data_IF_738907078707
#
_entry.id   IF_738907078707
#
_cell.length_a   1.000
_cell.length_b   1.000
_cell.length_c   1.000
_cell.angle_alpha   90.00
_cell.angle_beta   90.00
_cell.angle_gamma   90.00
#
_symmetry.space_group_name_H-M   'P 1'
#
loop_
_entity.id
_entity.type
_entity.pdbx_description
1 polymer ?
#
# COMPACT_ATOMS: atom_id res chain seq x y z
N UNK A 1 -17.95 -9.92 -42.22
CA UNK A 1 -17.18 -8.92 -41.40
C UNK A 1 -17.31 -8.90 -40.00
N UNK A 2 -16.41 -10.02 -38.87
CA UNK A 2 -16.59 -9.76 -37.64
C UNK A 2 -15.58 -8.61 -37.40
N UNK A 3 -15.34 -8.12 -36.65
CA UNK A 3 -14.60 -6.81 -36.17
C UNK A 3 -13.40 -7.71 -35.23
N UNK A 4 -12.69 -8.13 -35.81
CA UNK A 4 -11.54 -8.59 -34.42
C UNK A 4 -11.47 -7.72 -33.40
N UNK A 5 -11.69 -8.15 -32.20
CA UNK A 5 -11.35 -7.19 -30.91
C UNK A 5 -10.17 -7.30 -30.67
N UNK A 6 -9.78 -6.40 -31.06
CA UNK A 6 -7.85 -5.93 -30.51
C UNK A 6 -8.02 -6.08 -28.94
N UNK A 7 -7.12 -6.95 -28.06
CA UNK A 7 -6.77 -7.42 -27.07
C UNK A 7 -6.59 -6.03 -26.39
N UNK A 8 -7.15 -5.05 -25.24
CA UNK A 8 -7.00 -4.00 -24.95
C UNK A 8 -5.11 -4.57 -24.24
N UNK A 9 -4.32 -3.28 -24.49
CA UNK A 9 -3.05 -3.63 -24.65
C UNK A 9 -2.69 -3.19 -23.41
N UNK A 10 -1.61 -3.89 -22.89
CA UNK A 10 -1.20 -4.21 -21.73
C UNK A 10 -1.57 -3.51 -20.47
N UNK A 11 -2.94 -4.13 -19.97
CA UNK A 11 -3.05 -4.43 -18.03
C UNK A 11 -1.40 -4.68 -17.71
N UNK A 12 -0.99 -3.65 -17.40
CA UNK A 12 0.23 -3.76 -16.30
C UNK A 12 -0.12 -4.63 -14.98
N UNK A 13 0.80 -5.82 -15.29
CA UNK A 13 -0.02 -7.13 -14.78
C UNK A 13 0.68 -6.08 -12.83
N UNK A 14 0.21 -6.14 -12.12
CA UNK A 14 0.84 -5.80 -10.68
C UNK A 14 1.86 -6.70 -10.46
N UNK A 15 2.80 -6.28 -10.83
CA UNK A 15 4.20 -6.72 -9.85
C UNK A 15 3.81 -7.92 -8.79
N UNK A 16 4.21 -8.93 -8.70
CA UNK A 16 4.05 -10.31 -8.14
C UNK A 16 4.53 -9.70 -6.81
N UNK A 17 5.27 -8.70 -6.39
CA UNK A 17 5.79 -7.79 -4.57
C UNK A 17 4.98 -6.74 -4.62
N UNK A 18 3.14 -6.63 -5.46
CA UNK A 18 2.63 -5.25 -4.89
C UNK A 18 1.48 -5.74 -4.26
N UNK A 19 0.79 -5.39 -3.07
CA UNK A 19 -0.01 -5.17 -2.54
C UNK A 19 -1.00 -4.59 -2.96
N UNK A 20 -1.80 -4.62 -3.53
CA UNK A 20 -2.99 -4.03 -3.88
C UNK A 20 -3.97 -2.97 -2.55
N UNK A 21 -4.25 -1.92 -3.16
CA UNK A 21 -5.16 -1.19 -1.54
C UNK A 21 -6.15 -0.50 -2.07
N UNK A 22 -5.95 -0.35 -3.19
CA UNK A 22 -7.20 0.56 -3.71
C UNK A 22 -7.06 1.06 -5.25
N UNK A 23 -8.13 2.02 -5.36
CA UNK A 23 -7.44 2.45 -6.72
C UNK A 23 -7.59 4.03 -7.56
N UNK A 24 -7.34 4.50 -7.92
CA UNK A 24 -7.19 6.33 -8.79
C UNK A 24 -7.85 6.14 -10.19
N UNK A 25 -8.02 7.56 -10.54
CA UNK A 25 -8.29 7.76 -11.63
C UNK A 25 -7.65 8.26 -12.42
N UNK A 26 -6.88 8.00 -13.64
CA UNK A 26 -6.18 8.25 -14.53
C UNK A 26 -6.78 9.02 -15.28
N UNK A 27 -7.92 9.14 -16.11
CA UNK A 27 -8.46 9.66 -16.92
C UNK A 27 -9.91 9.78 -16.53
N UNK A 28 -10.95 10.27 -17.30
CA UNK A 28 -12.50 10.54 -17.18
C UNK A 28 -13.14 8.92 -17.04
N UNK A 29 -12.53 8.30 -17.87
CA UNK A 29 -12.89 6.74 -18.47
C UNK A 29 -12.06 5.47 -18.12
N UNK A 30 -10.90 6.35 -17.17
CA UNK A 30 -9.36 5.50 -17.01
C UNK A 30 -9.43 5.24 -15.52
N UNK A 31 -9.18 3.87 -14.91
CA UNK A 31 -8.72 3.79 -13.43
C UNK A 31 -7.64 2.73 -13.39
N UNK A 32 -6.88 2.72 -12.22
CA UNK A 32 -5.77 1.98 -11.81
C UNK A 32 -5.73 1.84 -10.64
N UNK A 33 -5.67 0.50 -10.25
CA UNK A 33 -5.29 -0.16 -9.08
C UNK A 33 -3.62 0.71 -8.65
N UNK A 34 -4.03 1.63 -6.88
CA UNK A 34 -2.96 1.56 -6.24
C UNK A 34 -2.47 0.50 -5.58
N UNK A 35 -0.90 0.50 -5.25
CA UNK A 35 -0.43 -0.72 -4.80
C UNK A 35 0.67 -0.71 -4.24
N UNK A 36 1.23 -1.12 -3.14
CA UNK A 36 2.48 -0.94 -2.06
C UNK A 36 3.67 -1.97 -2.52
N UNK A 37 4.66 -1.61 -2.79
CA UNK A 37 5.82 -2.56 -3.39
C UNK A 37 6.91 -2.54 -2.04
N UNK A 38 7.50 -3.33 -2.28
CA UNK A 38 9.02 -3.29 -1.34
C UNK A 38 10.01 -2.84 -2.38
N UNK A 39 10.83 -1.34 -2.36
CA UNK A 39 12.30 -1.25 -3.40
C UNK A 39 13.15 -1.96 -2.51
N UNK A 40 14.11 -2.52 -2.88
CA UNK A 40 15.27 -3.64 -2.45
C UNK A 40 16.23 -2.31 -2.29
N UNK A 41 16.61 -1.21 -3.32
CA UNK A 41 17.50 -0.52 -3.51
C UNK A 41 17.86 0.58 -2.82
N UNK A 42 16.12 0.82 -2.14
CA UNK A 42 15.85 2.16 -0.87
C UNK A 42 15.80 1.43 0.71
N UNK A 43 15.50 0.12 0.60
CA UNK A 43 15.17 0.15 1.84
C UNK A 43 13.37 0.32 2.80
N UNK A 44 12.82 0.58 0.95
CA UNK A 44 12.20 1.10 1.75
C UNK A 44 10.77 0.70 1.06
N UNK A 45 9.61 1.29 1.53
CA UNK A 45 8.34 0.90 0.49
C UNK A 45 7.52 2.20 0.08
N UNK A 46 7.37 1.46 -1.45
CA UNK A 46 6.95 2.52 -2.59
C UNK A 46 5.16 2.31 -2.84
N UNK A 47 4.06 3.83 -2.61
CA UNK A 47 3.06 3.90 -3.47
C UNK A 47 3.45 3.71 -4.99
N UNK A 48 3.04 2.81 -5.41
CA UNK A 48 2.62 3.54 -6.99
C UNK A 48 0.75 2.78 -7.72
N UNK A 49 1.25 3.54 -8.95
CA UNK A 49 -0.28 2.79 -9.87
C UNK A 49 -0.38 1.50 -10.61
N UNK A 50 -0.72 0.59 -11.46
CA UNK A 50 -0.60 -0.36 -12.45
C UNK A 50 -0.57 0.80 -13.35
N UNK A 51 -0.83 1.88 -14.08
CA UNK A 51 -1.15 2.21 -15.33
C UNK A 51 0.35 3.01 -15.48
N UNK A 52 1.04 3.48 -14.71
CA UNK A 52 2.54 3.56 -14.99
C UNK A 52 3.64 3.43 -13.74
N UNK A 53 4.52 3.03 -14.16
CA UNK A 53 5.91 2.80 -13.40
C UNK A 53 6.17 4.09 -12.30
N UNK A 54 5.75 4.77 -12.64
CA UNK A 54 5.89 6.39 -11.81
C UNK A 54 5.36 6.03 -10.36
N UNK A 55 6.61 6.47 -9.40
CA UNK A 55 6.25 6.21 -7.75
C UNK A 55 5.62 7.42 -7.17
N UNK A 56 4.14 7.50 -6.61
CA UNK A 56 3.79 8.37 -6.43
C UNK A 56 4.36 8.64 -4.90
N UNK A 57 4.42 7.71 -4.01
CA UNK A 57 5.21 8.33 -2.88
C UNK A 57 6.12 7.02 -2.66
N UNK A 58 7.56 7.77 -2.63
CA UNK A 58 8.50 6.76 -1.86
C UNK A 58 8.54 6.74 -0.59
N UNK A 59 8.96 5.66 -0.01
CA UNK A 59 9.19 5.34 1.20
C UNK A 59 8.11 5.79 2.67
N UNK A 60 6.96 5.16 2.30
CA UNK A 60 5.76 5.68 3.02
C UNK A 60 5.57 5.90 4.54
N UNK A 61 6.66 4.92 4.86
CA UNK A 61 7.23 4.45 6.03
C UNK A 61 8.12 5.46 6.52
N UNK A 62 8.87 5.85 5.68
CA UNK A 62 9.98 6.85 5.93
C UNK A 62 11.60 5.59 6.73
N UNK A 63 11.54 4.47 5.86
CA UNK A 63 12.71 3.58 6.45
C UNK A 63 12.42 3.40 7.72
N UNK A 64 11.53 3.65 8.51
CA UNK A 64 11.14 3.40 9.88
C UNK A 64 10.46 1.73 10.20
N UNK A 65 10.59 1.00 9.36
CA UNK A 65 9.69 -0.24 9.10
C UNK A 65 10.64 -1.28 8.29
N UNK A 66 11.25 -2.42 8.57
CA UNK A 66 11.62 -3.48 7.96
C UNK A 66 10.81 -4.28 7.27
N UNK A 67 8.98 -4.28 7.55
CA UNK A 67 8.42 -5.58 7.01
C UNK A 67 7.09 -4.57 7.57
N UNK A 68 5.83 -4.83 6.82
CA UNK A 68 4.53 -4.01 7.08
C UNK A 68 3.88 -5.67 7.29
N UNK A 69 4.64 -6.17 8.08
CA UNK A 69 4.30 -7.95 8.84
C UNK A 69 4.52 -8.03 10.26
N UNK A 70 3.87 -8.53 11.39
CA UNK A 70 3.69 -8.42 12.38
C UNK A 70 4.74 -9.58 12.86
N UNK A 71 5.15 -10.53 12.15
CA UNK A 71 5.85 -12.15 11.88
C UNK A 71 6.11 -12.19 10.68
N UNK A 72 7.35 -11.27 10.24
CA UNK A 72 7.48 -11.16 8.21
C UNK A 72 8.55 -12.62 8.40
N UNK A 73 8.79 -13.08 7.17
CA UNK A 73 9.67 -13.93 6.84
C UNK A 73 10.93 -13.64 6.59
N UNK A 74 10.76 -12.84 5.98
CA UNK A 74 12.22 -11.31 5.32
C UNK A 74 11.55 -10.04 5.60
N UNK A 75 13.04 -9.38 5.28
CA UNK A 75 12.82 -7.56 5.06
C UNK A 75 11.92 -7.37 3.67
N UNK A 76 10.82 -6.02 4.04
CA UNK A 76 10.17 -5.62 2.63
C UNK A 76 8.70 -6.99 2.58
N UNK A 77 8.79 -7.92 3.59
CA UNK A 77 7.28 -8.79 3.76
C UNK A 77 6.30 -7.67 4.15
N UNK A 78 5.35 -7.79 2.99
CA UNK A 78 3.53 -7.08 3.32
C UNK A 78 2.72 -7.87 3.62
N UNK A 79 2.17 -7.79 4.75
CA UNK A 79 0.97 -8.72 4.37
C UNK A 79 -0.58 -7.73 4.46
N UNK A 80 -1.97 -8.59 4.17
CA UNK A 80 -3.08 -8.23 3.89
C UNK A 80 -3.73 -6.93 4.62
N UNK A 81 -3.24 -7.53 5.86
CA UNK A 81 -3.86 -6.64 6.96
C UNK A 81 -2.81 -5.65 7.86
N UNK A 82 -2.28 -5.07 6.99
CA UNK A 82 -1.20 -3.65 7.80
C UNK A 82 -0.87 -2.45 6.53
N UNK A 83 -2.28 -2.24 5.96
CA UNK A 83 -3.05 -1.39 5.19
C UNK A 83 -4.03 -1.09 5.13
N UNK A 84 -4.49 0.36 5.40
CA UNK A 84 -5.28 1.03 4.79
C UNK A 84 -5.46 2.08 4.62
N UNK A 85 -5.68 1.94 3.35
CA UNK A 85 -6.24 3.64 2.45
C UNK A 85 -7.60 4.24 3.11
N UNK A 86 -7.81 5.46 3.04
CA UNK A 86 -8.99 6.46 3.35
C UNK A 86 -9.86 5.89 1.97
N UNK A 87 -11.73 6.19 2.08
CA UNK A 87 -11.73 6.25 1.16
C UNK A 87 -11.63 7.30 0.19
N UNK A 88 -11.83 8.68 0.79
CA UNK A 88 -11.33 9.73 -0.02
C UNK A 88 -9.45 9.68 -0.56
N UNK A 89 -8.63 8.31 -0.48
CA UNK A 89 -7.66 8.33 -0.72
C UNK A 89 -6.34 9.42 -0.52
N UNK A 90 -6.65 10.03 0.60
CA UNK A 90 -5.68 10.83 1.28
C UNK A 90 -5.20 10.54 2.34
N UNK A 91 -5.31 9.11 2.98
CA UNK A 91 -4.80 9.09 4.33
C UNK A 91 -4.40 7.80 4.41
N UNK A 92 -3.24 7.43 3.94
CA UNK A 92 -2.69 5.96 4.37
C UNK A 92 -2.42 5.53 6.29
N UNK A 93 -3.14 4.54 6.22
CA UNK A 93 -2.92 3.77 7.92
C UNK A 93 -1.77 2.41 7.76
N UNK A 94 -0.37 2.50 8.43
CA UNK A 94 0.46 1.30 7.51
C UNK A 94 1.26 0.63 9.13
N UNK A 95 0.86 -0.32 9.43
CA UNK A 95 1.60 -1.42 10.17
C UNK A 95 2.74 -2.03 10.54
N UNK A 96 3.68 -2.27 10.77
CA UNK A 96 4.64 -3.02 10.72
C UNK A 96 5.60 -2.96 11.73
N UNK A 97 6.79 -3.54 11.50
CA UNK A 97 7.76 -3.45 12.88
C UNK A 97 8.83 -2.98 12.45
N UNK A 98 9.39 -2.19 13.32
CA UNK A 98 10.60 -1.32 13.03
C UNK A 98 11.92 -2.54 13.61
N UNK A 99 13.41 -2.17 13.32
CA UNK A 99 14.14 -2.36 13.40
C UNK A 99 14.12 -3.52 14.99
N UNK A 100 13.94 -2.77 15.98
CA UNK A 100 13.83 -3.34 17.31
C UNK A 100 12.33 -4.40 17.48
N UNK A 101 12.08 -4.79 16.38
CA UNK A 101 11.21 -5.92 16.40
C UNK A 101 9.70 -5.72 16.98
N UNK A 102 9.53 -4.20 16.76
CA UNK A 102 8.25 -3.90 17.77
C UNK A 102 7.19 -3.29 16.92
N UNK A 103 6.31 -3.60 16.65
CA UNK A 103 4.77 -3.10 15.97
C UNK A 103 4.54 -1.94 16.45
N UNK A 104 4.68 -0.78 15.06
CA UNK A 104 4.68 0.48 15.10
C UNK A 104 2.93 0.56 14.24
N UNK A 105 2.78 1.82 14.17
CA UNK A 105 1.37 2.29 13.10
C UNK A 105 1.80 4.01 13.02
N UNK A 106 1.83 3.97 11.37
CA UNK A 106 1.79 5.10 10.77
C UNK A 106 0.69 5.53 10.25
N UNK A 107 0.73 6.99 10.22
CA UNK A 107 -0.70 7.89 9.35
C UNK A 107 0.27 8.75 8.80
N UNK A 108 0.28 8.29 7.09
CA UNK A 108 0.54 9.17 6.18
C UNK A 108 -0.40 9.84 5.32
N UNK A 109 -0.37 10.90 5.33
CA UNK A 109 -1.09 12.40 4.73
C UNK A 109 -0.77 11.95 3.25
N UNK A 110 -1.18 11.32 1.99
CA UNK A 110 -0.76 11.20 1.12
C UNK A 110 -0.47 12.92 0.04
N UNK A 111 -1.37 13.79 0.25
CA UNK A 111 -1.14 15.05 -0.06
C UNK A 111 0.14 15.59 0.16
N UNK A 112 0.60 16.06 1.55
CA UNK A 112 1.45 16.85 1.78
C UNK A 112 2.78 15.87 2.65
N UNK A 113 2.67 14.14 1.76
CA UNK A 113 3.25 13.30 1.97
C UNK A 113 4.31 13.26 4.24
N UNK A 114 3.27 13.80 4.76
CA UNK A 114 3.78 13.67 6.08
C UNK A 114 3.08 12.73 6.39
N UNK A 115 4.52 11.95 7.93
CA UNK A 115 4.35 10.82 8.29
C UNK A 115 4.23 11.08 9.80
N UNK A 116 3.05 10.63 10.71
CA UNK A 116 3.01 10.53 11.95
C UNK A 116 2.88 8.86 12.40
N UNK A 117 3.57 9.10 13.36
CA UNK A 117 3.57 8.15 14.24
C UNK A 117 2.54 7.92 15.36
N UNK A 118 1.35 7.09 15.57
CA UNK A 118 0.58 7.04 16.32
C UNK A 118 0.49 5.67 17.42
N UNK A 119 0.44 6.80 18.23
CA UNK A 119 0.61 5.64 19.94
C UNK A 119 -0.84 4.69 20.29
N UNK A 120 0.20 3.46 20.01
CA UNK A 120 -1.22 3.02 20.88
C UNK A 120 -0.98 2.13 21.89
N UNK A 121 -1.93 2.32 22.62
CA UNK A 121 -1.91 1.84 24.30
C UNK A 121 -1.20 0.43 24.52
N UNK A 122 -0.24 0.32 25.58
CA UNK A 122 0.56 -0.38 25.48
C UNK A 122 0.11 -1.86 25.99
N UNK A 123 -1.05 -2.30 26.00
CA UNK A 123 -1.95 -3.34 25.96
C UNK A 123 -2.66 -4.13 24.87
N UNK A 124 -2.19 -3.03 23.90
CA UNK A 124 -3.14 -3.24 22.61
C UNK A 124 -1.77 -3.74 21.96
N UNK A 125 -2.55 -5.00 20.92
CA UNK A 125 -1.43 -6.04 20.00
C UNK A 125 -1.45 -5.58 18.90
N UNK A 126 -1.23 -6.01 18.15
CA UNK A 126 -1.11 -5.44 16.30
C UNK A 126 -2.45 -4.97 16.01
N UNK A 127 -2.89 -3.85 15.49
CA UNK A 127 -3.84 -3.40 15.11
C UNK A 127 -4.42 -3.71 13.28
N UNK A 128 -5.53 -4.62 13.23
CA UNK A 128 -5.64 -5.18 12.05
C UNK A 128 -6.48 -3.76 11.46
N UNK A 129 -5.69 -4.10 9.90
CA UNK A 129 -6.03 -2.30 9.04
C UNK A 129 -6.68 -3.21 7.89
N UNK A 130 -8.05 -2.95 7.53
CA UNK A 130 -8.88 -3.40 6.68
C UNK A 130 -9.04 -2.26 5.98
N UNK A 131 -8.51 -2.75 3.94
CA UNK A 131 -8.79 -2.04 3.13
C UNK A 131 -10.44 -1.75 2.91
N UNK A 132 -10.89 -0.85 2.22
CA UNK A 132 -12.38 -0.65 1.85
C UNK A 132 -12.87 -1.14 0.91
N UNK A 133 -11.77 -2.14 0.27
CA UNK A 133 -12.32 -3.27 -1.03
C UNK A 133 -12.52 -4.73 -0.36
N UNK A 134 -11.89 -4.73 1.35
CA UNK A 134 -12.18 -5.60 1.87
C UNK A 134 -14.07 -5.43 2.96
N UNK A 135 -14.29 -4.40 3.08
CA UNK A 135 -15.34 -4.18 3.62
C UNK A 135 -16.43 -4.99 3.31
N UNK A 136 -16.79 -5.84 3.54
CA UNK A 136 -18.45 -6.56 3.01
C UNK A 136 -19.62 -6.15 3.72
N UNK A 137 -20.79 -5.48 2.83
CA UNK A 137 -21.84 -5.01 2.94
C UNK A 137 -22.77 -6.47 3.20
N UNK A 138 -23.09 -6.17 4.83
CA UNK A 138 -24.07 -7.39 4.96
C UNK A 138 -25.41 -7.11 4.61
#
# INVERSE_FOLDING_TARGET
MHQENTSPADDYAVQSNGTPIGYTKDAPSSWSIIYVSWNPDTGGFDLKKTSSSETLVSNIVGGQAQALCTDPSSEGSICDNSLALSPTGRQLLVGGIDSAQKYQLWSIDLDTKTRTLLTLPGSQGPVQLIGWDKLLAN
#
